data_IF_055449227673
#
_entry.id   IF_055449227673
#
_cell.length_a   1.000
_cell.length_b   1.000
_cell.length_c   1.000
_cell.angle_alpha   90.00
_cell.angle_beta   90.00
_cell.angle_gamma   90.00
#
_symmetry.space_group_name_H-M   'P 1'
#
loop_
_entity.id
_entity.type
_entity.pdbx_description
1 polymer ?
#
# COMPACT_ATOMS: atom_id res chain seq x y z
N UNK A 1 -6.36 -22.38 -23.26
CA UNK A 1 -6.42 -21.42 -22.84
C UNK A 1 -5.25 -21.72 -22.40
N UNK A 2 -3.86 -20.55 -22.64
CA UNK A 2 -2.60 -20.75 -21.64
C UNK A 2 -2.95 -20.16 -20.65
N UNK A 3 -2.03 -21.12 -19.58
CA UNK A 3 -1.70 -21.40 -18.45
C UNK A 3 -0.25 -21.06 -17.72
N UNK A 4 0.13 -19.91 -17.19
CA UNK A 4 1.62 -19.42 -16.98
C UNK A 4 1.51 -19.85 -15.31
N UNK A 5 2.25 -20.77 -15.27
CA UNK A 5 2.86 -20.99 -13.98
C UNK A 5 3.87 -20.29 -13.29
N UNK A 6 3.62 -20.38 -11.96
CA UNK A 6 4.98 -19.18 -11.23
C UNK A 6 6.33 -20.45 -11.42
N UNK A 7 7.41 -19.59 -11.91
CA UNK A 7 8.48 -20.64 -11.91
C UNK A 7 9.16 -21.00 -10.35
N UNK A 8 9.97 -21.57 -10.61
CA UNK A 8 10.86 -22.01 -9.20
C UNK A 8 11.51 -21.34 -8.56
N UNK A 9 11.85 -20.94 -7.49
CA UNK A 9 12.66 -19.93 -6.71
C UNK A 9 13.81 -19.89 -7.53
N UNK A 10 14.74 -21.40 -7.54
CA UNK A 10 15.70 -21.87 -8.02
C UNK A 10 16.04 -20.88 -9.69
N UNK A 11 15.14 -20.73 -10.22
CA UNK A 11 15.03 -19.80 -12.03
C UNK A 11 15.21 -18.37 -11.46
N UNK A 12 13.82 -18.17 -10.64
CA UNK A 12 13.67 -16.90 -10.46
C UNK A 12 14.46 -15.93 -9.39
N UNK A 13 15.17 -16.20 -8.92
CA UNK A 13 16.26 -15.85 -7.90
C UNK A 13 17.08 -15.88 -8.69
N UNK A 14 17.66 -15.71 -9.36
CA UNK A 14 18.88 -15.31 -10.31
C UNK A 14 18.53 -14.87 -11.32
N UNK A 15 17.12 -15.04 -12.17
CA UNK A 15 16.58 -13.93 -13.18
C UNK A 15 16.39 -12.59 -12.91
N UNK A 16 16.10 -12.35 -11.19
CA UNK A 16 15.99 -11.00 -10.83
C UNK A 16 16.98 -10.49 -10.32
N UNK A 17 18.13 -11.38 -9.55
CA UNK A 17 19.41 -10.80 -9.28
C UNK A 17 20.35 -9.99 -10.57
N UNK A 18 19.86 -10.74 -11.88
CA UNK A 18 20.51 -10.08 -13.13
C UNK A 18 19.83 -8.46 -13.54
N UNK A 19 19.09 -8.10 -12.86
CA UNK A 19 18.77 -7.22 -13.33
C UNK A 19 18.09 -5.76 -12.21
N UNK A 20 17.73 -6.82 -11.03
CA UNK A 20 17.65 -5.92 -9.75
C UNK A 20 19.32 -5.45 -9.19
N UNK A 21 19.84 -4.25 -9.32
CA UNK A 21 20.97 -3.53 -9.83
C UNK A 21 21.13 -2.56 -7.68
N UNK A 22 19.83 -2.35 -7.72
CA UNK A 22 19.58 -1.71 -6.78
C UNK A 22 18.47 -1.95 -6.01
N UNK A 23 18.09 -2.04 -4.86
CA UNK A 23 16.61 -2.07 -3.86
C UNK A 23 16.93 -3.43 -2.89
N UNK A 24 15.75 -4.27 -2.60
CA UNK A 24 15.58 -5.28 -1.44
C UNK A 24 15.90 -6.64 -2.23
N UNK A 25 17.12 -7.65 -1.34
CA UNK A 25 17.02 -8.90 -2.03
C UNK A 25 16.54 -9.66 -2.53
N UNK A 26 16.48 -10.29 -4.22
CA UNK A 26 15.32 -10.90 -5.12
C UNK A 26 14.67 -11.66 -4.31
N UNK A 27 15.37 -12.64 -2.97
CA UNK A 27 14.57 -13.29 -2.91
C UNK A 27 13.01 -12.61 -1.84
N UNK A 28 13.51 -11.69 -1.37
CA UNK A 28 12.60 -10.66 -0.50
C UNK A 28 12.08 -10.38 -1.50
N UNK A 29 11.75 -9.83 -2.58
CA UNK A 29 11.22 -8.88 -3.88
C UNK A 29 10.55 -10.15 -4.24
N UNK A 30 10.83 -11.25 -4.69
CA UNK A 30 10.17 -12.77 -5.29
C UNK A 30 8.83 -13.27 -3.68
N UNK A 31 9.05 -12.80 -2.31
CA UNK A 31 8.60 -13.20 -1.17
C UNK A 31 7.33 -12.58 -1.50
N UNK A 32 7.53 -11.19 -1.58
CA UNK A 32 6.55 -9.97 -1.46
C UNK A 32 5.58 -10.02 -2.93
N UNK A 33 5.97 -10.89 -4.60
CA UNK A 33 5.67 -10.74 -5.38
C UNK A 33 4.36 -12.26 -4.66
N UNK A 34 4.97 -13.05 -4.01
CA UNK A 34 3.84 -14.33 -3.86
C UNK A 34 4.22 -15.40 -5.33
N UNK A 35 5.90 -15.19 -5.41
CA UNK A 35 6.73 -15.62 -6.39
C UNK A 35 6.86 -14.98 -7.72
N UNK A 36 5.80 -14.24 -8.07
CA UNK A 36 6.07 -13.86 -9.30
C UNK A 36 6.57 -12.71 -9.75
N UNK A 37 7.70 -13.26 -10.74
CA UNK A 37 9.05 -12.19 -10.83
C UNK A 37 9.08 -11.04 -11.78
N UNK A 38 8.02 -11.18 -12.60
CA UNK A 38 7.73 -10.03 -13.15
C UNK A 38 6.98 -9.04 -12.26
N UNK A 39 6.57 -9.62 -11.78
CA UNK A 39 5.53 -8.48 -10.23
C UNK A 39 6.84 -8.00 -9.21
N UNK A 40 8.06 -8.94 -8.88
CA UNK A 40 8.75 -8.58 -8.03
C UNK A 40 10.14 -7.82 -8.84
N UNK A 41 9.97 -7.79 -9.93
CA UNK A 41 10.76 -6.74 -10.93
C UNK A 41 10.22 -5.90 -10.90
N UNK A 42 8.60 -5.22 -10.79
CA UNK A 42 8.29 -4.40 -10.51
C UNK A 42 8.41 -3.47 -9.33
N UNK A 43 8.49 -4.42 -8.30
CA UNK A 43 8.81 -3.88 -6.91
C UNK A 43 10.63 -3.42 -7.10
N UNK A 44 11.33 -3.51 -7.97
CA UNK A 44 12.35 -3.40 -7.74
C UNK A 44 12.91 -1.87 -8.35
N UNK A 45 11.98 -0.88 -8.55
CA UNK A 45 11.85 0.35 -9.31
C UNK A 45 11.43 1.12 -7.99
N UNK A 46 13.14 1.60 -7.64
CA UNK A 46 13.28 2.69 -6.18
C UNK A 46 12.42 3.33 -6.05
N UNK A 47 12.15 4.22 -7.04
CA UNK A 47 11.37 5.57 -7.06
C UNK A 47 9.96 5.60 -6.84
N UNK A 48 9.47 4.68 -7.27
CA UNK A 48 8.23 4.33 -7.10
C UNK A 48 8.17 3.23 -5.71
N UNK A 49 8.70 2.35 -4.95
CA UNK A 49 8.95 1.78 -3.85
C UNK A 49 9.58 2.63 -3.03
N UNK A 50 10.04 3.58 -2.79
CA UNK A 50 10.33 4.71 -1.79
C UNK A 50 9.46 5.25 -1.64
N UNK A 51 8.77 5.85 -2.62
CA UNK A 51 7.69 6.65 -2.84
C UNK A 51 6.28 6.71 -1.85
N UNK A 52 6.14 4.75 -2.28
CA UNK A 52 5.37 4.26 -1.30
C UNK A 52 5.45 4.14 -0.31
N UNK A 53 6.46 3.93 0.21
CA UNK A 53 6.43 3.83 2.15
C UNK A 53 6.82 5.24 2.59
N UNK A 54 7.08 6.25 1.68
CA UNK A 54 6.94 7.63 2.50
C UNK A 54 5.87 8.13 2.67
N UNK A 55 4.60 7.36 1.91
CA UNK A 55 3.32 7.56 1.99
C UNK A 55 2.51 7.25 2.72
N UNK A 56 3.02 5.95 3.48
CA UNK A 56 2.69 4.49 4.40
C UNK A 56 3.13 5.54 5.30
N UNK A 57 4.32 5.36 5.54
CA UNK A 57 5.12 6.37 6.89
C UNK A 57 4.00 7.74 7.37
N UNK A 58 3.84 8.52 5.99
CA UNK A 58 3.59 10.06 6.83
C UNK A 58 1.70 9.76 7.09
N UNK A 59 0.96 8.72 6.70
CA UNK A 59 -0.26 8.34 6.96
C UNK A 59 -0.37 7.66 7.90
N UNK A 60 0.58 7.10 8.58
CA UNK A 60 0.57 6.17 9.91
C UNK A 60 0.85 7.76 11.17
N UNK A 61 1.55 8.59 10.81
CA UNK A 61 2.06 9.66 11.78
C UNK A 61 0.49 10.56 11.74
N UNK A 62 -0.25 10.88 10.56
CA UNK A 62 -1.48 11.78 10.32
C UNK A 62 -2.47 10.81 11.58
N UNK A 63 -2.34 9.60 11.09
CA UNK A 63 -3.38 8.75 11.82
C UNK A 63 -3.01 8.40 13.30
N UNK A 64 -1.97 8.75 13.72
CA UNK A 64 -2.21 9.31 15.59
C UNK A 64 -1.78 10.89 16.33
N UNK A 65 -2.50 11.76 15.21
CA UNK A 65 -1.95 13.08 15.06
C UNK A 65 -0.71 13.74 15.44
N UNK A 66 0.44 12.85 14.93
CA UNK A 66 1.60 13.11 14.75
C UNK A 66 2.65 14.19 13.58
N UNK A 67 1.24 14.05 12.52
CA UNK A 67 1.40 14.87 11.41
C UNK A 67 0.52 15.94 10.59
N UNK A 68 0.32 16.87 10.52
CA UNK A 68 -0.84 17.67 9.90
C UNK A 68 -1.59 17.44 8.43
N UNK A 69 -2.54 17.27 8.50
CA UNK A 69 -3.47 16.21 7.18
C UNK A 69 -3.59 16.95 6.17
N UNK A 70 -3.25 18.77 6.32
CA UNK A 70 -2.95 19.35 5.19
C UNK A 70 -1.64 19.23 4.31
N UNK A 71 -0.45 19.38 5.45
CA UNK A 71 0.68 19.22 4.49
C UNK A 71 1.12 17.45 3.89
N UNK A 72 0.23 16.34 4.56
CA UNK A 72 0.04 15.11 4.08
C UNK A 72 -0.35 15.17 3.19
N UNK A 73 -1.47 15.67 2.67
CA UNK A 73 -2.56 15.77 1.42
C UNK A 73 -1.72 16.57 0.62
N UNK A 74 -0.98 17.32 0.40
CA UNK A 74 -0.09 17.98 -0.43
C UNK A 74 1.34 16.89 -1.05
N UNK A 75 1.58 16.43 0.23
CA UNK A 75 2.79 15.27 -0.21
C UNK A 75 1.93 14.24 -1.59
N UNK A 76 0.36 13.82 -0.86
CA UNK A 76 0.04 12.97 -1.95
C UNK A 76 -0.74 13.11 -3.03
N UNK A 77 -0.07 14.74 -3.43
CA UNK A 77 -1.13 15.20 -4.60
C UNK A 77 0.27 15.25 -5.66
N UNK A 78 1.83 15.22 -4.59
CA UNK A 78 2.53 15.48 -5.64
C UNK A 78 2.86 14.76 -7.06
N UNK A 79 2.35 12.97 -7.27
CA UNK A 79 3.30 12.34 -8.20
C UNK A 79 1.93 11.32 -8.41
N UNK A 80 1.54 11.03 -9.40
CA UNK A 80 0.62 9.75 -9.68
C UNK A 80 -0.27 9.96 -8.23
N UNK A 81 -1.41 10.60 -8.16
CA UNK A 81 -2.62 10.50 -7.39
C UNK A 81 -3.52 9.34 -7.23
N UNK A 82 -3.61 8.77 -8.64
CA UNK A 82 -4.79 7.64 -8.54
C UNK A 82 -3.87 6.29 -8.19
N UNK A 83 -2.30 6.09 -8.53
CA UNK A 83 -1.41 5.20 -7.82
C UNK A 83 -1.48 5.13 -6.50
N UNK A 84 -1.07 6.47 -5.54
CA UNK A 84 -0.97 6.26 -4.62
C UNK A 84 -2.45 6.27 -3.61
N UNK A 85 -3.89 6.65 -4.18
CA UNK A 85 -4.89 6.07 -3.82
C UNK A 85 -5.11 4.63 -4.24
N UNK A 86 -4.52 4.14 -4.78
CA UNK A 86 -4.74 2.47 -5.55
C UNK A 86 -3.42 1.61 -4.10
N UNK A 87 -2.85 2.66 -3.79
CA UNK A 87 -1.97 1.95 -2.60
C UNK A 87 -2.63 1.94 -1.93
N UNK A 88 -3.70 2.81 -1.22
CA UNK A 88 -4.24 3.12 -0.24
C UNK A 88 -5.10 2.07 0.31
N UNK A 89 -5.97 1.87 -0.88
CA UNK A 89 -7.00 0.68 -0.52
C UNK A 89 -6.37 -0.30 -0.85
N UNK A 90 -5.13 -0.81 -1.28
CA UNK A 90 -4.04 -2.22 -1.20
C UNK A 90 -4.11 -2.41 0.42
N UNK A 91 -3.41 -0.98 0.62
CA UNK A 91 -2.95 -1.41 2.24
C UNK A 91 -4.60 -1.81 3.20
N UNK A 92 -5.51 -1.01 2.99
CA UNK A 92 -6.54 -1.44 3.79
C UNK A 92 -6.97 -2.42 3.71
N UNK A 93 -6.98 -3.19 2.23
CA UNK A 93 -7.76 -4.57 2.46
C UNK A 93 -6.67 -5.22 2.62
N UNK A 94 -5.15 -4.99 2.80
CA UNK A 94 -4.58 -6.19 4.02
C UNK A 94 -4.77 -5.99 5.47
N UNK A 95 -5.22 -4.52 5.60
CA UNK A 95 -5.81 -4.73 7.17
C UNK A 95 -6.52 -5.47 7.83
N UNK A 96 -7.57 -5.72 6.72
CA UNK A 96 -8.85 -6.33 6.62
C UNK A 96 -8.52 -8.04 7.20
N UNK A 97 -7.47 -8.30 6.00
CA UNK A 97 -7.16 -9.92 5.89
C UNK A 97 -6.45 -10.25 7.54
N UNK A 98 -5.01 -8.91 8.06
CA UNK A 98 -5.03 -9.16 8.69
C UNK A 98 -5.42 -9.18 10.26
N UNK A 99 -6.91 -8.46 10.16
CA UNK A 99 -7.54 -8.42 11.37
C UNK A 99 -8.27 -9.89 11.65
N UNK A 100 -8.71 -10.90 10.63
CA UNK A 100 -9.40 -11.77 10.01
C UNK A 100 -8.82 -12.87 10.20
N UNK A 101 -7.26 -12.79 9.56
CA UNK A 101 -6.33 -14.11 10.11
C UNK A 101 -5.06 -13.43 10.65
N UNK A 102 -4.05 -13.14 11.50
CA UNK A 102 -3.25 -12.77 11.64
C UNK A 102 -1.90 -12.86 10.39
N UNK A 103 -1.94 -14.58 10.73
CA UNK A 103 -1.00 -14.80 9.45
C UNK A 103 -1.97 -15.52 8.06
N UNK A 104 -2.14 -14.55 7.15
CA UNK A 104 -2.73 -14.66 6.03
C UNK A 104 -1.86 -15.55 5.33
N UNK A 105 -2.09 -16.53 4.54
CA UNK A 105 -1.51 -17.50 3.19
C UNK A 105 -0.90 -16.00 2.00
N UNK A 106 -1.47 -14.84 2.30
CA UNK A 106 -1.12 -14.23 1.27
C UNK A 106 -1.14 -12.53 1.39
N UNK A 107 -0.01 -11.45 1.64
CA UNK A 107 -0.18 -10.24 1.74
C UNK A 107 -0.46 -9.97 0.44
N UNK A 108 -0.44 -8.27 -0.08
CA UNK A 108 -0.73 -7.68 -1.68
C UNK A 108 0.51 -7.30 -1.54
N UNK A 109 0.57 -6.13 -0.40
CA UNK A 109 1.84 -5.78 0.47
C UNK A 109 2.91 -5.92 1.66
N UNK A 110 3.27 -7.28 1.29
CA UNK A 110 4.20 -7.87 2.20
C UNK A 110 4.79 -6.47 2.83
N UNK A 111 5.99 -6.34 2.07
CA UNK A 111 6.67 -4.96 2.24
C UNK A 111 6.78 -4.06 3.22
N UNK A 112 5.15 -3.94 3.53
CA UNK A 112 4.77 -3.23 5.08
C UNK A 112 4.53 -3.86 5.68
N UNK A 113 4.67 -4.96 5.70
CA UNK A 113 3.77 -6.20 6.76
C UNK A 113 3.68 -5.96 8.00
N UNK A 114 4.81 -5.49 8.40
CA UNK A 114 4.59 -5.37 9.98
C UNK A 114 4.23 -3.73 10.34
N UNK A 115 4.22 -3.07 9.42
CA UNK A 115 3.33 -1.58 9.59
C UNK A 115 2.07 -2.05 9.46
N UNK A 116 1.49 -2.42 8.86
CA UNK A 116 0.05 -3.31 8.77
C UNK A 116 -0.67 -4.16 9.59
N UNK A 117 0.22 -4.51 10.53
CA UNK A 117 -0.23 -5.74 11.03
C UNK A 117 -0.20 -4.87 12.75
N UNK A 118 0.91 -3.59 12.72
CA UNK A 118 0.53 -2.97 14.17
C UNK A 118 -0.97 -1.60 13.81
N UNK A 119 -0.94 -1.41 12.60
CA UNK A 119 -2.21 -0.55 12.22
C UNK A 119 -3.83 -1.59 12.44
N UNK A 120 -3.60 -2.34 11.95
CA UNK A 120 -4.98 -4.25 12.29
C UNK A 120 -5.12 -4.16 13.77
N UNK A 121 -4.07 -4.12 14.32
CA UNK A 121 -4.36 -4.07 15.78
C UNK A 121 -5.09 -3.05 16.69
N UNK A 122 -4.49 -2.03 15.90
CA UNK A 122 -4.92 -0.30 16.47
C UNK A 122 -6.45 -0.31 16.33
N UNK A 123 -6.86 -0.74 15.35
CA UNK A 123 -8.34 -0.17 15.00
C UNK A 123 -9.47 -1.21 15.14
N UNK A 124 -10.46 -1.17 15.69
CA UNK A 124 -11.78 -2.21 15.54
C UNK A 124 -11.86 -2.92 13.76
N UNK A 125 -12.27 -3.30 13.61
CA UNK A 125 -13.02 -4.19 12.30
C UNK A 125 -13.68 -3.52 11.49
N UNK A 126 -14.93 -2.93 12.28
CA UNK A 126 -15.50 -1.89 11.59
C UNK A 126 -15.10 -0.70 10.79
N UNK A 127 -14.27 -0.10 11.61
CA UNK A 127 -13.52 1.30 11.24
C UNK A 127 -12.64 0.80 10.27
N UNK A 128 -11.78 -0.75 9.97
CA UNK A 128 -11.08 -0.65 8.70
C UNK A 128 -11.90 -0.95 8.03
N UNK A 129 -13.26 -1.58 8.02
CA UNK A 129 -13.54 -1.67 6.59
C UNK A 129 -14.54 0.02 5.97
N UNK A 130 -14.84 0.56 7.58
CA UNK A 130 -15.81 1.83 6.92
C UNK A 130 -14.65 2.91 6.24
N UNK A 131 -13.02 2.71 6.51
CA UNK A 131 -12.12 3.43 6.08
C UNK A 131 -11.66 2.71 4.94
N UNK A 132 -12.04 1.36 4.32
CA UNK A 132 -11.75 0.98 3.19
C UNK A 132 -12.76 1.43 1.97
N UNK A 133 -14.23 1.82 2.32
CA UNK A 133 -14.88 2.29 1.61
C UNK A 133 -15.01 3.60 1.19
N UNK A 134 -14.11 4.57 2.47
CA UNK A 134 -14.05 5.64 1.85
C UNK A 134 -12.52 6.23 1.02
N UNK A 135 -11.78 5.32 1.18
CA UNK A 135 -10.74 5.19 0.27
C UNK A 135 -11.15 5.08 -0.89
N UNK A 136 -11.74 3.72 -1.65
CA UNK A 136 -12.64 3.93 -2.57
C UNK A 136 -13.53 4.46 -3.22
N UNK A 137 -13.83 5.55 -2.62
CA UNK A 137 -14.48 6.41 -2.52
C UNK A 137 -13.88 7.41 -3.07
N UNK A 138 -13.28 7.98 -2.22
CA UNK A 138 -12.49 9.13 -2.50
C UNK A 138 -11.34 8.96 -4.11
N UNK A 139 -10.66 7.67 -4.73
CA UNK A 139 -10.57 6.95 -5.31
C UNK A 139 -11.01 7.67 -6.68
N UNK A 140 -12.55 6.54 -6.86
CA UNK A 140 -14.00 6.97 -7.54
C UNK A 140 -13.78 8.55 -8.07
N UNK A 141 -13.85 9.34 -6.64
CA UNK A 141 -14.27 11.23 -6.99
C UNK A 141 -12.61 11.56 -7.49
N UNK A 142 -11.77 11.29 -7.11
CA UNK A 142 -10.61 11.99 -7.45
C UNK A 142 -10.25 11.21 -9.11
N UNK A 143 -10.77 10.32 -9.48
CA UNK A 143 -9.93 9.85 -11.00
C UNK A 143 -11.58 9.66 -12.15
N UNK A 144 -12.66 9.80 -11.69
CA UNK A 144 -13.77 10.08 -12.45
C UNK A 144 -14.63 11.61 -12.84
N UNK A 145 -14.17 12.37 -11.72
CA UNK A 145 -14.46 13.54 -11.61
C UNK A 145 -14.06 14.93 -11.93
N UNK A 146 -14.27 16.30 -11.63
CA UNK A 146 -13.38 17.41 -11.51
C UNK A 146 -13.56 17.86 -10.21
N UNK A 147 -13.75 17.32 -8.88
CA UNK A 147 -14.00 17.56 -7.92
C UNK A 147 -12.40 17.76 -6.79
N UNK A 148 -12.09 18.86 -6.18
CA UNK A 148 -11.35 19.51 -5.93
C UNK A 148 -10.37 17.73 -4.76
N UNK A 149 -9.47 17.58 -5.21
CA UNK A 149 -8.78 16.13 -5.27
C UNK A 149 -8.18 16.36 -3.90
N UNK A 150 -7.18 18.14 -3.53
CA UNK A 150 -6.69 17.89 -2.18
C UNK A 150 -7.81 18.55 -1.33
N UNK A 151 -8.63 18.78 -1.69
CA UNK A 151 -9.94 19.18 0.02
C UNK A 151 -10.30 17.65 0.27
N UNK A 152 -10.99 16.82 -0.34
CA UNK A 152 -10.96 15.35 -0.55
C UNK A 152 -10.07 14.48 0.30
N UNK A 153 -8.46 14.38 -0.33
CA UNK A 153 -7.87 14.07 0.62
C UNK A 153 -7.64 14.67 2.29
N UNK A 154 -8.03 16.14 2.32
CA UNK A 154 -7.53 16.67 3.58
C UNK A 154 -8.97 15.94 4.51
N UNK A 155 -9.88 16.08 3.93
CA UNK A 155 -11.04 15.67 4.44
C UNK A 155 -10.94 13.98 5.12
N UNK A 156 -10.59 13.06 4.26
CA UNK A 156 -9.98 11.53 4.36
C UNK A 156 -8.83 11.59 5.42
N UNK A 157 -7.85 12.27 5.28
CA UNK A 157 -6.98 12.23 6.23
C UNK A 157 -6.90 12.86 7.71
N UNK A 158 -7.65 13.78 8.00
CA UNK A 158 -8.56 14.06 8.96
C UNK A 158 -8.94 12.97 10.09
N UNK A 159 -10.41 12.74 8.90
CA UNK A 159 -11.16 12.04 9.23
C UNK A 159 -11.09 10.49 10.07
N UNK A 160 -9.09 9.98 9.95
CA UNK A 160 -8.67 8.76 10.59
C UNK A 160 -8.11 9.48 11.49
N UNK A 161 -7.86 10.60 12.21
CA UNK A 161 -7.18 11.24 13.75
C UNK A 161 -8.08 11.28 14.83
N UNK A 162 -8.99 10.98 14.76
CA UNK A 162 -10.40 10.74 15.85
C UNK A 162 -9.57 9.56 16.55
N UNK A 163 -9.81 9.78 17.97
CA UNK A 163 -9.32 8.31 18.47
C UNK A 163 -10.85 8.28 19.05
N UNK A 164 -11.49 7.03 19.05
CA UNK A 164 -12.40 6.55 19.23
C UNK A 164 -12.51 6.75 21.35
#
# INVERSE_FOLDING_TARGET
RLSFGIPSPTLAVPWLAARVTEGPDPQTLLDWAGGAPLAALAYADEGHWRRRRELAEGYEQVSVARADPILAAESWMKEGLADNLRWLIGWHTDLIRLKMNPEPPRLNNADLGDMLRRWADRYPSRILFERLDAAIQLYTLCTTTQANAQLLLEAFLAGGADPC
#
